data_IF_793273533601
#
_entry.id   IF_793273533601
#
_cell.length_a   1.000
_cell.length_b   1.000
_cell.length_c   1.000
_cell.angle_alpha   90.00
_cell.angle_beta   90.00
_cell.angle_gamma   90.00
#
_symmetry.space_group_name_H-M   'P 1'
#
loop_
_entity.id
_entity.type
_entity.pdbx_description
1 polymer ?
#
# COMPACT_ATOMS: atom_id res chain seq x y z
N UNK A 1 34.96 10.45 29.29
CA UNK A 1 35.44 9.01 28.23
C UNK A 1 34.07 8.90 28.05
N UNK A 2 34.46 9.27 26.26
CA UNK A 2 32.94 8.80 25.06
C UNK A 2 32.81 7.10 24.95
N UNK A 3 31.63 7.20 25.21
CA UNK A 3 30.47 5.99 25.04
C UNK A 3 30.76 5.33 23.70
N UNK A 4 31.15 4.76 22.57
CA UNK A 4 30.47 4.49 21.50
C UNK A 4 30.01 3.45 21.40
N UNK A 5 28.91 3.59 21.47
CA UNK A 5 27.71 2.81 20.88
C UNK A 5 28.17 2.32 19.67
N UNK A 6 28.17 1.36 19.11
CA UNK A 6 28.58 0.83 17.91
C UNK A 6 27.24 -0.07 17.45
N UNK A 7 26.24 0.72 16.68
CA UNK A 7 25.11 0.11 16.74
C UNK A 7 25.06 -0.19 15.07
N UNK A 8 25.02 -1.35 14.72
CA UNK A 8 24.81 -2.09 13.40
C UNK A 8 24.00 -1.43 12.02
N UNK A 9 23.86 -0.59 12.07
CA UNK A 9 23.23 -0.16 10.94
C UNK A 9 23.70 0.54 9.46
N UNK A 10 24.42 -0.44 9.18
CA UNK A 10 25.41 -0.85 8.90
C UNK A 10 25.56 0.38 7.16
N UNK A 11 24.52 0.84 6.66
CA UNK A 11 24.59 1.63 5.53
C UNK A 11 23.13 2.76 5.28
N UNK A 12 21.93 2.55 5.70
CA UNK A 12 21.16 3.88 5.87
C UNK A 12 20.71 4.88 6.70
N UNK A 13 21.40 4.49 8.45
CA UNK A 13 21.35 5.34 8.86
C UNK A 13 22.64 6.10 8.46
N UNK A 14 24.22 6.07 8.15
CA UNK A 14 24.81 6.56 7.49
C UNK A 14 24.69 7.44 6.52
N UNK A 15 23.45 7.06 5.51
CA UNK A 15 22.43 7.83 4.59
C UNK A 15 22.28 8.80 5.13
N UNK A 16 21.24 8.30 5.95
CA UNK A 16 20.15 9.35 7.03
C UNK A 16 21.13 11.00 7.74
N UNK A 17 22.11 10.11 7.99
CA UNK A 17 22.97 11.62 8.96
C UNK A 17 23.79 12.48 7.98
N UNK A 18 23.72 12.38 6.89
CA UNK A 18 24.44 12.85 5.76
C UNK A 18 23.67 14.30 5.61
N UNK A 19 22.13 13.76 5.59
CA UNK A 19 20.77 14.96 5.59
C UNK A 19 20.18 15.18 6.52
N UNK A 20 20.73 14.97 8.02
CA UNK A 20 20.20 15.60 9.02
C UNK A 20 20.77 17.25 9.34
N UNK A 21 21.54 17.69 8.86
CA UNK A 21 21.88 19.28 9.53
C UNK A 21 20.74 19.63 7.93
N UNK A 22 20.04 19.22 7.20
CA UNK A 22 19.10 19.84 6.43
C UNK A 22 17.71 19.91 6.96
N UNK A 23 17.39 18.96 7.32
CA UNK A 23 16.19 18.38 8.14
C UNK A 23 16.33 19.11 9.58
N UNK A 24 17.00 19.81 10.29
CA UNK A 24 17.43 20.85 11.22
C UNK A 24 16.95 22.53 10.76
N UNK A 25 17.70 22.36 9.46
CA UNK A 25 17.83 23.71 8.91
C UNK A 25 15.85 23.83 8.15
N UNK A 26 15.02 22.85 7.54
CA UNK A 26 14.16 22.91 7.36
C UNK A 26 12.46 22.56 8.10
N UNK A 27 13.07 21.79 8.98
CA UNK A 27 12.04 21.52 10.02
C UNK A 27 12.27 21.72 11.52
N UNK A 28 11.81 23.20 12.20
CA UNK A 28 11.87 22.92 13.37
C UNK A 28 11.60 21.90 14.73
N UNK A 29 11.67 21.97 15.76
CA UNK A 29 11.28 21.03 16.79
C UNK A 29 9.56 21.29 17.09
N UNK A 30 9.18 22.33 16.73
CA UNK A 30 7.72 22.78 16.53
C UNK A 30 6.78 22.12 15.54
N UNK A 31 7.68 22.04 14.47
CA UNK A 31 6.89 21.77 13.54
C UNK A 31 5.61 20.49 13.40
N UNK A 32 4.48 20.84 13.28
CA UNK A 32 3.19 20.24 13.08
C UNK A 32 3.11 18.41 12.55
N UNK A 33 3.85 19.12 11.11
CA UNK A 33 4.30 18.34 10.16
C UNK A 33 4.98 16.94 10.88
N UNK A 34 5.76 17.08 11.67
CA UNK A 34 6.92 16.10 12.26
C UNK A 34 6.37 15.74 13.54
N UNK A 35 5.31 16.12 14.47
CA UNK A 35 4.16 15.67 15.66
C UNK A 35 3.37 14.64 14.74
N UNK A 36 2.12 15.05 13.74
CA UNK A 36 1.94 13.91 12.65
C UNK A 36 2.69 12.90 12.63
N UNK A 37 3.64 13.00 11.17
CA UNK A 37 4.67 12.28 11.42
C UNK A 37 4.81 11.30 12.42
N UNK A 38 5.46 11.37 13.24
CA UNK A 38 5.50 10.89 15.00
C UNK A 38 4.65 9.72 14.97
N UNK A 39 3.16 10.24 15.50
CA UNK A 39 2.47 9.75 15.61
C UNK A 39 1.81 8.53 14.71
N UNK A 40 2.13 9.08 13.17
CA UNK A 40 1.98 7.85 12.19
C UNK A 40 2.83 7.12 12.12
N UNK A 41 4.73 7.28 12.45
CA UNK A 41 5.54 6.31 12.48
C UNK A 41 4.85 4.84 13.82
N UNK A 42 4.67 5.46 14.86
CA UNK A 42 4.19 4.89 16.47
C UNK A 42 2.84 3.98 16.18
N UNK A 43 2.15 4.81 15.16
CA UNK A 43 0.49 4.30 14.66
C UNK A 43 1.09 2.89 13.87
N UNK A 44 2.22 3.05 12.99
CA UNK A 44 2.57 1.93 11.80
C UNK A 44 3.46 1.13 12.24
N UNK A 45 3.91 1.10 14.07
CA UNK A 45 4.87 0.15 14.32
C UNK A 45 6.54 0.10 14.05
N UNK A 46 6.42 1.52 12.94
CA UNK A 46 7.91 1.78 12.74
C UNK A 46 8.88 2.06 13.64
N UNK A 47 9.73 1.54 14.08
CA UNK A 47 10.80 1.58 14.97
C UNK A 47 11.78 2.82 14.97
N UNK A 48 11.92 3.62 13.89
CA UNK A 48 12.48 4.57 13.81
C UNK A 48 12.23 5.92 14.40
N UNK A 49 13.35 6.80 14.42
CA UNK A 49 13.12 7.90 14.68
C UNK A 49 12.79 9.20 14.15
N UNK A 50 11.96 9.87 13.91
CA UNK A 50 10.94 10.84 13.14
C UNK A 50 12.27 11.56 12.48
N UNK A 51 13.12 12.12 13.04
CA UNK A 51 14.17 12.86 12.29
C UNK A 51 15.25 11.63 11.53
N UNK A 52 15.29 10.65 12.25
CA UNK A 52 16.08 9.89 11.04
C UNK A 52 15.43 9.66 9.88
N UNK A 53 14.19 8.96 10.03
CA UNK A 53 13.10 8.54 9.08
C UNK A 53 12.86 9.77 7.80
N UNK A 54 12.65 11.25 8.40
CA UNK A 54 12.45 12.07 7.39
C UNK A 54 14.06 12.48 6.78
N UNK A 55 15.29 12.58 7.62
CA UNK A 55 16.23 12.85 6.81
C UNK A 55 16.54 11.68 5.52
N UNK A 56 16.12 10.48 5.90
CA UNK A 56 16.56 9.56 4.97
C UNK A 56 15.66 9.82 3.86
N UNK A 57 14.37 10.26 3.94
CA UNK A 57 13.16 10.38 3.00
C UNK A 57 13.99 11.77 2.64
N UNK A 58 14.12 12.75 3.19
CA UNK A 58 15.47 13.99 2.44
C UNK A 58 16.53 13.41 1.29
N UNK A 59 17.05 12.57 1.33
CA UNK A 59 18.10 12.09 1.35
C UNK A 59 17.67 11.24 -0.32
N UNK A 60 16.23 10.49 -0.28
CA UNK A 60 15.79 9.45 -1.28
C UNK A 60 15.38 10.73 -2.23
N UNK A 61 14.27 11.85 -1.98
CA UNK A 61 14.30 12.70 -2.30
C UNK A 61 14.94 13.43 -3.18
N UNK A 62 16.51 13.70 -2.61
CA UNK A 62 17.25 14.48 -3.18
C UNK A 62 18.06 13.44 -4.35
N UNK A 63 18.14 12.52 -4.16
CA UNK A 63 18.67 11.06 -5.10
C UNK A 63 17.50 11.36 -6.46
N UNK A 64 16.44 11.09 -6.12
CA UNK A 64 15.43 10.71 -7.06
C UNK A 64 15.41 12.50 -7.85
N UNK A 65 15.13 13.53 -7.20
CA UNK A 65 15.27 14.52 -8.05
C UNK A 65 16.79 14.77 -8.69
N UNK A 66 17.72 14.24 -8.20
CA UNK A 66 19.34 14.74 -9.04
C UNK A 66 19.01 13.92 -10.15
N UNK A 67 18.50 12.28 -10.24
CA UNK A 67 18.57 11.01 -11.14
C UNK A 67 17.42 12.15 -12.36
N UNK A 68 16.17 12.51 -11.65
CA UNK A 68 15.55 12.81 -13.12
C UNK A 68 15.68 14.34 -13.53
N UNK A 69 16.21 15.65 -12.80
CA UNK A 69 17.07 16.44 -13.06
C UNK A 69 18.39 16.30 -14.22
N UNK A 70 19.09 15.02 -14.05
CA UNK A 70 19.76 15.03 -15.50
C UNK A 70 19.25 14.10 -16.54
N UNK A 71 18.14 13.12 -16.20
CA UNK A 71 17.64 12.87 -16.97
C UNK A 71 16.50 14.21 -18.31
N UNK A 72 16.52 14.81 -17.52
CA UNK A 72 15.62 16.03 -17.75
C UNK A 72 16.61 17.19 -18.15
N UNK A 73 17.12 17.18 -17.98
CA UNK A 73 18.51 18.03 -18.70
C UNK A 73 18.86 17.02 -20.41
N UNK A 74 19.01 16.05 -20.32
CA UNK A 74 18.56 15.15 -21.38
C UNK A 74 17.79 15.01 -22.29
N UNK A 75 16.88 15.42 -21.95
CA UNK A 75 15.49 15.38 -22.89
C UNK A 75 15.18 16.45 -23.46
N UNK A 76 15.51 17.42 -22.59
CA UNK A 76 15.36 19.01 -22.91
C UNK A 76 16.61 19.19 -23.77
N UNK A 77 17.90 18.95 -23.97
CA UNK A 77 18.77 18.98 -25.32
C UNK A 77 18.00 18.33 -26.54
N UNK A 78 17.43 16.79 -25.85
CA UNK A 78 17.10 16.05 -26.85
C UNK A 78 16.15 16.91 -27.63
N UNK A 79 15.14 17.41 -26.83
CA UNK A 79 13.83 18.17 -27.75
C UNK A 79 14.40 19.64 -28.40
N UNK A 80 14.99 20.24 -27.45
CA UNK A 80 15.31 21.68 -28.12
C UNK A 80 16.64 21.83 -28.74
N UNK A 81 17.62 21.16 -28.68
CA UNK A 81 19.07 21.11 -29.38
C UNK A 81 18.68 20.30 -31.01
N UNK A 82 17.81 19.18 -30.65
CA UNK A 82 17.59 18.06 -31.89
C UNK A 82 16.51 18.63 -32.26
N UNK A 83 16.04 19.48 -32.48
CA UNK A 83 15.31 20.41 -33.50
C UNK A 83 13.38 19.72 -33.47
N UNK A 84 13.27 18.97 -32.63
CA UNK A 84 12.01 18.61 -32.71
C UNK A 84 11.01 18.90 -32.23
N UNK A 85 10.81 20.21 -31.20
CA UNK A 85 10.24 21.30 -31.36
C UNK A 85 10.53 22.82 -31.59
N UNK A 86 10.11 23.28 -32.44
CA UNK A 86 10.54 24.83 -32.72
C UNK A 86 9.99 25.63 -31.47
N UNK A 87 11.02 25.91 -30.85
CA UNK A 87 10.96 27.49 -29.88
C UNK A 87 10.48 28.10 -29.90
N UNK A 88 9.78 28.76 -31.05
CA UNK A 88 8.89 29.78 -31.39
C UNK A 88 8.23 30.59 -30.13
N UNK A 89 8.83 30.59 -29.02
CA UNK A 89 8.53 31.23 -27.84
C UNK A 89 8.99 32.76 -27.78
N UNK A 90 8.13 33.31 -28.41
CA UNK A 90 8.21 34.80 -27.66
C UNK A 90 7.82 35.04 -27.00
N UNK A 91 8.97 35.00 -25.52
CA UNK A 91 8.89 35.91 -24.62
C UNK A 91 8.20 37.23 -24.71
N UNK A 92 7.38 37.57 -24.73
CA UNK A 92 7.46 39.04 -25.08
C UNK A 92 7.77 40.20 -24.37
N UNK A 93 9.18 40.31 -24.74
CA UNK A 93 9.69 41.09 -24.13
C UNK A 93 10.10 42.14 -25.24
N UNK A 94 10.15 43.19 -25.56
CA UNK A 94 10.25 44.42 -26.60
C UNK A 94 11.98 44.82 -25.95
N UNK A 95 12.26 44.00 -27.46
CA UNK A 95 13.47 43.82 -27.68
C UNK A 95 14.63 45.16 -28.34
N UNK A 96 15.07 46.08 -27.25
CA UNK A 96 15.37 47.65 -27.85
C UNK A 96 16.47 47.65 -28.50
N UNK A 97 17.23 46.68 -29.20
CA UNK A 97 18.51 46.75 -30.08
C UNK A 97 18.85 45.32 -30.31
N UNK A 98 19.85 45.43 -31.33
CA UNK A 98 20.28 44.50 -31.79
C UNK A 98 21.21 43.22 -30.99
N UNK A 99 22.53 44.14 -30.08
CA UNK A 99 22.75 43.30 -28.93
C UNK A 99 21.91 42.57 -28.23
N UNK A 100 21.02 42.94 -27.76
CA UNK A 100 20.22 42.26 -27.01
C UNK A 100 19.43 41.43 -27.30
N UNK A 101 18.86 41.40 -28.76
CA UNK A 101 18.49 39.93 -29.54
C UNK A 101 19.25 39.08 -29.29
N UNK A 102 20.46 39.20 -29.49
CA UNK A 102 21.70 38.30 -29.73
C UNK A 102 22.09 37.62 -28.58
N UNK A 103 21.60 38.62 -27.13
CA UNK A 103 21.72 37.63 -25.75
C UNK A 103 20.83 37.00 -25.31
N UNK A 104 19.50 37.24 -26.14
CA UNK A 104 18.85 36.32 -25.57
C UNK A 104 18.54 35.06 -26.29
N UNK A 105 18.57 35.27 -27.84
CA UNK A 105 18.71 33.78 -28.04
C UNK A 105 19.88 32.85 -27.69
N UNK A 106 21.21 33.93 -27.27
CA UNK A 106 21.97 32.84 -26.60
C UNK A 106 21.56 31.91 -25.19
N UNK A 107 20.64 32.88 -24.87
CA UNK A 107 20.29 31.94 -23.31
C UNK A 107 19.10 31.64 -23.15
N UNK A 108 18.49 31.69 -24.39
CA UNK A 108 16.68 30.96 -24.58
C UNK A 108 17.07 29.50 -24.27
N UNK A 109 18.17 28.90 -25.47
CA UNK A 109 18.34 27.30 -25.02
C UNK A 109 18.78 26.87 -24.24
N UNK A 110 19.79 27.42 -23.36
CA UNK A 110 20.11 26.96 -22.34
C UNK A 110 19.28 27.18 -20.44
N UNK A 111 18.99 27.86 -21.20
CA UNK A 111 17.41 28.21 -20.43
C UNK A 111 16.53 27.56 -20.16
N UNK A 112 15.69 27.01 -21.57
CA UNK A 112 14.78 25.55 -21.70
C UNK A 112 15.21 24.83 -21.15
N UNK A 113 16.33 24.54 -21.58
CA UNK A 113 16.81 23.05 -20.87
C UNK A 113 17.29 23.02 -19.62
N UNK A 114 17.82 23.82 -18.88
CA UNK A 114 18.15 23.91 -17.37
C UNK A 114 16.24 24.52 -16.57
N UNK A 115 15.78 24.56 -17.12
CA UNK A 115 14.29 24.83 -16.65
C UNK A 115 13.49 23.22 -17.11
N UNK A 116 13.79 22.47 -18.08
CA UNK A 116 12.83 21.40 -18.26
C UNK A 116 13.71 20.24 -17.58
N UNK A 117 15.06 20.73 -16.70
CA UNK A 117 16.34 19.90 -15.89
C UNK A 117 15.60 20.02 -14.45
N UNK A 118 15.34 21.33 -14.27
CA UNK A 118 14.67 21.57 -12.93
C UNK A 118 13.31 21.76 -12.50
N UNK A 119 12.25 21.43 -13.78
CA UNK A 119 10.99 20.65 -13.97
C UNK A 119 11.29 19.02 -13.26
N UNK A 120 11.54 18.54 -14.01
CA UNK A 120 11.56 16.90 -13.68
C UNK A 120 12.76 16.80 -12.21
N UNK A 121 13.91 17.64 -12.45
CA UNK A 121 14.15 16.80 -11.04
C UNK A 121 13.03 17.42 -9.62
N UNK A 122 12.85 18.44 -9.17
CA UNK A 122 11.35 18.83 -8.91
C UNK A 122 10.29 17.61 -8.82
N UNK A 123 9.63 17.45 -9.57
CA UNK A 123 8.87 16.02 -9.67
C UNK A 123 9.54 14.87 -8.80
N UNK A 124 11.17 14.58 -9.30
CA UNK A 124 11.70 13.61 -8.76
C UNK A 124 11.77 13.68 -7.21
N UNK A 125 12.64 15.30 -6.81
CA UNK A 125 12.29 15.26 -5.59
C UNK A 125 10.87 14.81 -4.59
N UNK A 126 10.02 15.61 -5.08
CA UNK A 126 8.56 15.19 -4.79
C UNK A 126 8.03 14.22 -4.37
N UNK A 127 8.25 13.35 -5.60
CA UNK A 127 8.07 11.87 -5.51
C UNK A 127 8.64 11.23 -4.72
N UNK A 128 9.92 11.19 -4.55
CA UNK A 128 11.10 10.49 -3.87
C UNK A 128 10.67 10.60 -2.35
N UNK A 129 10.87 12.09 -1.94
CA UNK A 129 10.44 12.35 -0.52
C UNK A 129 9.11 11.88 -0.16
N UNK A 130 7.70 12.27 -1.21
CA UNK A 130 6.44 12.03 -0.75
C UNK A 130 6.04 10.38 -0.52
N UNK A 131 6.89 10.24 -1.35
CA UNK A 131 6.48 8.17 -1.44
C UNK A 131 6.71 7.85 0.13
N UNK A 132 8.35 8.03 0.76
CA UNK A 132 8.30 7.83 1.98
C UNK A 132 7.69 8.70 3.12
N UNK A 133 8.05 9.55 2.37
CA UNK A 133 5.93 10.07 4.14
C UNK A 133 4.94 9.71 4.06
N UNK A 134 4.48 9.02 2.60
CA UNK A 134 3.06 8.15 2.72
C UNK A 134 3.33 7.08 3.20
N UNK A 135 4.44 6.50 3.52
CA UNK A 135 4.21 5.28 3.92
C UNK A 135 3.81 4.57 4.90
N UNK A 136 4.08 5.42 6.36
CA UNK A 136 3.75 5.11 7.18
C UNK A 136 2.41 5.82 7.38
N UNK A 137 1.50 6.33 6.51
CA UNK A 137 0.42 6.85 6.92
C UNK A 137 -0.89 5.57 6.38
N UNK A 138 -0.14 5.38 4.92
CA UNK A 138 -0.39 3.76 4.25
C UNK A 138 -0.54 2.71 5.29
N UNK A 139 0.78 2.27 6.16
CA UNK A 139 0.79 1.34 6.58
C UNK A 139 0.04 1.68 8.26
N UNK A 140 -0.39 2.45 9.10
CA UNK A 140 -0.99 2.81 10.04
C UNK A 140 -2.41 3.24 9.72
N UNK A 141 -3.21 3.81 8.24
CA UNK A 141 -4.38 2.90 7.84
C UNK A 141 -4.88 1.49 7.66
N UNK A 142 -3.41 0.70 7.02
CA UNK A 142 -3.79 -0.54 6.34
C UNK A 142 -4.36 -1.44 8.07
N UNK A 143 -3.17 -1.10 9.18
CA UNK A 143 -3.27 -1.55 10.30
C UNK A 143 -4.68 -1.16 11.28
N UNK A 144 -5.49 0.38 10.81
CA UNK A 144 -6.74 0.90 11.21
C UNK A 144 -7.61 -0.15 10.68
N UNK A 145 -7.48 -0.49 9.43
CA UNK A 145 -8.92 -0.81 8.90
C UNK A 145 -9.04 -2.38 9.62
N UNK A 146 -7.69 -3.56 9.65
CA UNK A 146 -7.76 -4.83 9.83
C UNK A 146 -8.35 -4.86 11.94
N UNK A 147 -7.81 -4.05 12.50
CA UNK A 147 -7.75 -3.64 13.79
C UNK A 147 -9.70 -3.48 13.85
N UNK A 148 -10.01 -2.60 13.34
CA UNK A 148 -11.29 -2.13 13.05
C UNK A 148 -12.20 -3.98 12.52
N UNK A 149 -12.02 -4.19 11.55
CA UNK A 149 -12.73 -5.48 10.94
C UNK A 149 -12.30 -6.62 11.91
N UNK A 150 -11.13 -6.75 12.90
CA UNK A 150 -11.21 -7.75 14.04
C UNK A 150 -11.92 -7.58 15.01
N UNK A 151 -11.80 -6.68 15.81
CA UNK A 151 -12.32 -5.76 16.70
C UNK A 151 -13.65 -6.35 17.48
N UNK A 152 -14.69 -6.63 16.50
CA UNK A 152 -15.88 -7.29 16.96
C UNK A 152 -15.60 -8.53 17.50
N UNK A 153 -15.24 -9.53 16.60
CA UNK A 153 -14.71 -10.72 17.27
C UNK A 153 -13.50 -11.36 17.91
N UNK A 154 -12.58 -10.10 18.75
CA UNK A 154 -12.03 -10.38 19.10
C UNK A 154 -12.57 -10.10 20.46
N UNK A 155 -13.50 -8.97 20.73
CA UNK A 155 -14.23 -8.59 21.79
C UNK A 155 -14.90 -9.70 22.27
N UNK A 156 -15.63 -10.49 21.50
CA UNK A 156 -16.45 -11.63 21.41
C UNK A 156 -15.83 -12.74 21.97
N UNK A 157 -14.31 -13.04 21.73
CA UNK A 157 -13.63 -13.83 22.32
C UNK A 157 -13.13 -13.81 23.62
N UNK A 158 -12.81 -12.44 24.05
CA UNK A 158 -12.42 -11.54 25.58
C UNK A 158 -13.60 -12.16 26.36
N UNK A 159 -15.02 -11.83 25.67
CA UNK A 159 -16.64 -12.50 27.06
C UNK A 159 -16.19 -13.54 26.93
N UNK A 160 -16.20 -14.55 25.95
CA UNK A 160 -16.14 -15.82 25.94
C UNK A 160 -15.04 -16.32 27.51
N UNK A 161 -13.84 -16.29 27.30
CA UNK A 161 -12.76 -16.05 28.16
C UNK A 161 -13.62 -15.56 29.57
N UNK A 162 -14.26 -14.61 29.78
CA UNK A 162 -14.60 -13.89 31.02
C UNK A 162 -15.31 -14.43 31.50
N UNK A 163 -16.62 -15.43 30.86
CA UNK A 163 -17.51 -16.03 31.05
C UNK A 163 -16.78 -17.57 31.60
N UNK A 164 -16.28 -17.86 30.79
CA UNK A 164 -14.91 -18.85 31.33
C UNK A 164 -14.46 -18.65 32.57
N UNK A 165 -14.63 -17.89 33.68
CA UNK A 165 -13.89 -17.45 34.60
C UNK A 165 -12.45 -17.04 34.66
N UNK A 166 -11.61 -16.43 33.61
CA UNK A 166 -10.89 -16.21 33.14
C UNK A 166 -10.27 -14.75 34.03
N UNK A 167 -9.52 -14.59 34.54
CA UNK A 167 -9.23 -13.16 35.30
C UNK A 167 -8.78 -12.00 33.88
N UNK A 168 -8.94 -10.21 34.11
CA UNK A 168 -8.31 -9.86 33.51
C UNK A 168 -7.26 -9.99 32.48
N UNK A 169 -5.95 -9.96 33.53
CA UNK A 169 -4.61 -10.12 32.93
C UNK A 169 -4.76 -12.07 32.15
N UNK A 170 -5.41 -12.96 32.43
CA UNK A 170 -5.36 -14.08 31.81
C UNK A 170 -6.20 -13.88 30.76
N UNK A 171 -7.38 -13.11 30.32
CA UNK A 171 -7.84 -12.76 29.05
C UNK A 171 -7.21 -11.99 28.03
N UNK A 172 -6.38 -11.05 28.64
CA UNK A 172 -5.68 -9.86 27.64
C UNK A 172 -3.92 -10.73 27.43
N UNK A 173 -3.61 -11.80 28.72
CA UNK A 173 -2.62 -12.92 28.03
C UNK A 173 -2.76 -13.52 26.86
N UNK A 174 -4.58 -14.27 26.87
CA UNK A 174 -4.87 -15.46 25.54
C UNK A 174 -4.75 -14.26 24.75
N UNK A 175 -5.41 -12.96 24.56
CA UNK A 175 -5.83 -12.14 23.76
C UNK A 175 -4.43 -11.83 22.53
N UNK A 176 -3.28 -11.69 23.93
CA UNK A 176 -1.81 -11.52 23.15
C UNK A 176 -1.59 -12.72 22.50
N UNK A 177 -1.74 -13.94 22.43
CA UNK A 177 -1.02 -14.92 22.21
C UNK A 177 -1.83 -15.19 20.99
N UNK A 178 -3.18 -14.66 20.26
CA UNK A 178 -4.18 -15.20 19.19
C UNK A 178 -3.54 -14.62 18.00
N UNK A 179 -2.53 -14.23 17.42
CA UNK A 179 -2.16 -13.36 16.95
C UNK A 179 -2.67 -13.98 15.33
N UNK A 180 -2.41 -15.59 15.35
CA UNK A 180 -2.81 -15.80 13.76
C UNK A 180 -4.35 -15.65 13.89
N UNK A 181 -5.37 -15.57 14.71
CA UNK A 181 -6.54 -15.32 14.59
C UNK A 181 -6.87 -13.58 14.41
N UNK A 182 -6.64 -13.40 15.02
CA UNK A 182 -6.81 -11.63 16.03
C UNK A 182 -6.23 -10.59 15.11
N UNK A 183 -4.66 -10.92 14.82
CA UNK A 183 -4.21 -9.90 13.28
C UNK A 183 -3.41 -8.38 14.67
N UNK A 184 -3.45 -7.97 14.00
CA UNK A 184 -3.47 -6.46 14.46
C UNK A 184 -3.95 -6.22 15.58
N UNK A 185 -5.14 -6.52 16.15
CA UNK A 185 -5.71 -6.52 17.66
C UNK A 185 -5.17 -7.19 18.30
N UNK A 186 -4.80 -8.52 18.54
CA UNK A 186 -3.85 -9.43 18.82
C UNK A 186 -2.25 -8.29 19.49
N UNK A 187 -1.86 -7.83 18.35
CA UNK A 187 -0.49 -7.54 18.46
C UNK A 187 -0.91 -6.14 19.40
N UNK A 188 -1.59 -5.29 19.30
CA UNK A 188 -2.11 -4.62 20.56
C UNK A 188 -1.84 -4.96 21.72
N UNK A 189 -2.59 -5.52 22.34
CA UNK A 189 -2.68 -6.50 23.67
C UNK A 189 -1.42 -6.98 24.00
N UNK A 190 -0.43 -7.65 22.79
CA UNK A 190 0.51 -8.31 22.71
C UNK A 190 1.76 -7.19 23.85
N UNK A 191 1.31 -5.85 22.91
CA UNK A 191 2.22 -4.80 23.08
C UNK A 191 1.83 -4.45 24.79
N UNK A 192 0.60 -4.16 25.06
CA UNK A 192 0.51 -3.83 26.82
C UNK A 192 1.15 -5.24 27.42
N UNK A 193 0.93 -6.50 26.82
CA UNK A 193 1.38 -7.85 27.72
C UNK A 193 3.04 -7.43 28.21
N UNK A 194 3.51 -7.04 27.38
CA UNK A 194 4.94 -7.05 27.05
C UNK A 194 5.11 -5.79 27.86
N UNK A 195 4.84 -4.97 27.57
CA UNK A 195 4.93 -3.63 28.82
C UNK A 195 5.03 -4.11 30.22
N UNK A 196 3.85 -5.03 30.75
CA UNK A 196 3.45 -5.20 31.87
C UNK A 196 4.93 -5.97 32.31
N UNK A 197 5.31 -7.51 31.81
CA UNK A 197 5.62 -7.89 32.19
C UNK A 197 7.32 -8.21 31.18
N UNK A 198 8.20 -7.23 30.78
CA UNK A 198 9.60 -6.94 30.55
C UNK A 198 9.63 -5.63 31.12
N UNK A 199 9.17 -4.55 31.42
CA UNK A 199 9.11 -3.01 31.84
C UNK A 199 8.62 -3.11 32.57
N UNK A 200 8.13 -3.60 33.43
CA UNK A 200 7.43 -3.57 35.30
C UNK A 200 7.05 -2.16 35.24
N UNK A 201 5.91 -2.03 34.09
CA UNK A 201 4.74 -0.71 33.95
C UNK A 201 3.25 -1.40 34.48
N UNK A 202 2.82 -0.69 35.40
CA UNK A 202 1.49 -1.33 35.51
C UNK A 202 0.43 -1.08 34.30
N UNK A 203 -0.02 -2.72 33.98
CA UNK A 203 -1.18 -2.79 33.25
C UNK A 203 -1.92 -1.72 32.83
N UNK A 204 -2.62 -1.21 33.69
CA UNK A 204 -3.16 0.49 33.52
C UNK A 204 -2.69 0.96 32.88
N UNK A 205 -1.58 1.64 33.25
CA UNK A 205 -0.32 2.35 32.47
C UNK A 205 -0.49 1.79 31.21
N UNK A 206 0.18 0.85 30.74
CA UNK A 206 0.45 0.37 29.61
C UNK A 206 -0.88 0.55 28.82
N UNK A 207 -2.04 -0.15 29.27
CA UNK A 207 -3.44 -0.08 28.62
C UNK A 207 -3.80 1.55 27.86
N UNK A 208 -3.34 2.55 28.92
CA UNK A 208 -3.62 3.85 28.54
C UNK A 208 -3.17 4.69 27.61
N UNK A 209 -1.52 4.20 27.63
CA UNK A 209 -0.29 4.44 26.62
C UNK A 209 -1.30 4.16 25.37
N UNK A 210 -1.38 2.78 25.67
CA UNK A 210 -1.98 2.22 24.20
C UNK A 210 -3.17 2.72 23.69
N UNK A 211 -4.12 3.52 24.45
CA UNK A 211 -5.33 3.78 24.19
C UNK A 211 -5.36 5.18 23.14
N UNK A 212 -3.81 5.97 23.61
CA UNK A 212 -3.48 7.30 22.69
C UNK A 212 -2.25 7.02 21.37
N UNK A 213 -1.86 5.60 21.08
CA UNK A 213 -1.25 5.16 20.69
C UNK A 213 -2.20 4.39 19.08
N UNK A 214 -2.65 3.66 19.24
CA UNK A 214 -3.39 2.67 18.57
C UNK A 214 -3.97 3.46 17.14
N UNK A 215 -4.10 3.09 16.23
CA UNK A 215 -4.40 4.04 15.12
C UNK A 215 -6.23 3.95 14.47
N UNK A 216 -6.33 3.22 15.50
CA UNK A 216 -7.99 2.67 15.57
C UNK A 216 -8.70 4.01 16.62
N UNK A 217 -9.76 4.31 16.97
CA UNK A 217 -10.42 5.33 17.07
C UNK A 217 -11.59 3.92 18.21
N UNK A 218 -11.58 3.13 17.62
CA UNK A 218 -12.64 2.24 17.93
C UNK A 218 -12.05 1.22 18.96
N UNK A 219 -10.83 0.95 19.08
CA UNK A 219 -9.78 0.22 20.00
C UNK A 219 -9.60 1.04 20.94
N UNK A 220 -9.13 2.47 20.62
CA UNK A 220 -8.79 3.56 21.51
C UNK A 220 -9.90 3.73 22.47
N UNK A 221 -11.21 4.11 22.47
CA UNK A 221 -12.18 4.09 23.20
C UNK A 221 -12.72 2.64 23.68
N UNK A 222 -12.55 1.20 23.20
CA UNK A 222 -12.31 0.20 23.62
C UNK A 222 -11.58 0.18 25.26
N UNK A 223 -10.11 0.48 24.72
CA UNK A 223 -9.08 0.33 25.91
C UNK A 223 -9.57 1.43 27.02
N UNK A 224 -10.28 2.88 26.37
CA UNK A 224 -10.36 3.85 27.59
C UNK A 224 -11.69 3.61 28.87
N UNK A 225 -12.82 2.69 27.75
CA UNK A 225 -13.97 2.21 28.32
C UNK A 225 -13.28 0.77 29.39
N UNK A 226 -12.50 -0.41 28.96
CA UNK A 226 -12.06 -1.33 29.91
C UNK A 226 -10.91 -0.31 30.92
N UNK A 227 -10.47 0.47 30.90
CA UNK A 227 -9.86 1.18 31.75
C UNK A 227 -10.57 1.28 32.88
N UNK A 228 -11.91 1.91 32.67
CA UNK A 228 -12.72 2.87 33.52
C UNK A 228 -13.18 1.43 34.27
N UNK A 229 -13.71 0.48 33.92
CA UNK A 229 -13.72 -0.85 34.54
C UNK A 229 -13.31 -1.66 35.52
N UNK A 230 -11.55 -1.51 35.07
CA UNK A 230 -10.81 -2.36 35.77
C UNK A 230 -10.18 -0.88 36.88
N UNK A 231 -10.45 0.57 36.73
CA UNK A 231 -10.43 1.36 37.85
C UNK A 231 -11.18 1.27 39.27
N UNK A 232 -12.36 1.01 38.62
CA UNK A 232 -13.77 0.77 39.48
C UNK A 232 -13.75 -0.48 40.30
N UNK A 233 -13.42 -1.50 39.65
CA UNK A 233 -13.49 -2.80 40.28
C UNK A 233 -14.88 -3.27 39.73
N UNK A 234 -15.51 -2.86 38.05
CA UNK A 234 -17.06 -2.83 38.17
C UNK A 234 -16.52 -4.51 37.32
N UNK A 235 -17.76 -5.06 36.66
CA UNK A 235 -18.12 -6.21 36.17
C UNK A 235 -17.48 -6.27 34.67
N UNK A 236 -16.13 -6.55 34.86
CA UNK A 236 -15.72 -7.53 33.48
C UNK A 236 -16.26 -8.26 32.23
N UNK A 237 -17.33 -9.08 32.46
CA UNK A 237 -18.01 -9.92 31.97
C UNK A 237 -18.82 -8.91 31.15
N UNK A 238 -19.95 -8.23 31.91
CA UNK A 238 -20.91 -7.36 31.38
C UNK A 238 -20.20 -6.29 30.56
N UNK A 239 -19.05 -5.68 30.85
CA UNK A 239 -18.23 -5.04 29.89
C UNK A 239 -18.57 -5.49 28.54
N UNK A 240 -17.79 -6.62 28.56
CA UNK A 240 -17.23 -6.85 27.47
C UNK A 240 -18.27 -7.60 26.37
N UNK A 241 -19.63 -8.69 27.34
CA UNK A 241 -20.73 -8.35 26.78
C UNK A 241 -21.61 -7.47 26.20
N UNK A 242 -21.83 -6.35 26.85
CA UNK A 242 -22.32 -4.91 25.76
C UNK A 242 -21.63 -4.46 24.62
N UNK A 243 -19.83 -4.78 25.18
CA UNK A 243 -18.88 -4.23 23.63
C UNK A 243 -19.52 -5.27 22.54
N UNK A 244 -19.22 -6.42 22.96
CA UNK A 244 -19.31 -7.63 21.63
C UNK A 244 -21.17 -7.39 21.02
N UNK A 245 -22.23 -6.99 21.47
CA UNK A 245 -23.25 -7.01 21.29
C UNK A 245 -23.56 -5.61 20.39
N UNK A 246 -22.82 -4.42 21.33
CA UNK A 246 -22.78 -3.15 20.63
C UNK A 246 -21.95 -3.14 19.02
N UNK A 247 -20.58 -3.93 18.85
CA UNK A 247 -19.83 -3.79 18.04
C UNK A 247 -20.28 -4.94 16.03
N UNK A 248 -20.98 -6.36 17.05
CA UNK A 248 -21.17 -7.14 16.25
C UNK A 248 -23.12 -6.46 15.68
N UNK A 249 -23.56 -6.11 16.60
CA UNK A 249 -24.62 -4.76 15.46
C UNK A 249 -23.74 -3.92 14.85
N UNK A 250 -23.29 -2.99 14.93
CA UNK A 250 -22.45 -2.34 13.69
C UNK A 250 -21.58 -3.05 12.73
N UNK A 251 -21.34 -3.75 13.13
CA UNK A 251 -20.48 -5.02 12.14
C UNK A 251 -21.74 -5.47 11.17
N UNK A 252 -22.84 -5.86 11.32
CA UNK A 252 -23.91 -6.15 10.52
C UNK A 252 -24.99 -5.10 9.98
N UNK A 253 -24.51 -3.74 10.91
CA UNK A 253 -25.16 -2.54 10.15
C UNK A 253 -24.18 -1.91 8.61
N UNK A 254 -22.69 -2.28 8.75
CA UNK A 254 -22.12 -1.99 7.69
C UNK A 254 -21.94 -3.04 6.66
N UNK A 255 -22.27 -4.29 6.96
CA UNK A 255 -22.93 -5.31 5.86
C UNK A 255 -23.39 -5.25 5.01
N UNK A 256 -24.99 -4.49 5.93
CA UNK A 256 -26.49 -4.60 5.66
C UNK A 256 -26.15 -2.86 4.36
N UNK A 257 -25.14 -2.06 4.92
CA UNK A 257 -24.97 -1.03 3.82
C UNK A 257 -24.07 -1.32 2.62
N UNK A 258 -23.10 -1.95 2.94
CA UNK A 258 -22.22 -2.75 2.05
C UNK A 258 -22.87 -3.44 1.04
N UNK A 259 -24.07 -3.91 1.58
CA UNK A 259 -25.13 -5.21 0.59
C UNK A 259 -26.26 -4.06 -0.44
N UNK A 260 -26.75 -3.67 0.45
CA UNK A 260 -27.68 -1.96 -0.35
C UNK A 260 -26.67 -1.36 -1.31
N UNK A 261 -25.32 -1.30 -0.76
CA UNK A 261 -24.70 -0.25 -2.13
C UNK A 261 -24.39 -1.25 -3.33
N UNK A 262 -24.19 -2.85 -3.13
CA UNK A 262 -23.80 -3.80 -4.11
C UNK A 262 -24.95 -3.73 -5.05
N UNK A 263 -26.43 -3.98 -4.60
CA UNK A 263 -27.56 -3.87 -4.73
C UNK A 263 -27.89 -2.64 -5.93
N UNK A 264 -27.79 -1.37 -5.39
CA UNK A 264 -27.88 -0.23 -5.93
C UNK A 264 -26.90 -0.42 -7.26
N UNK A 265 -26.07 -0.89 -7.32
CA UNK A 265 -24.79 -1.12 -8.18
C UNK A 265 -25.43 -1.86 -9.45
N UNK A 266 -25.82 -3.25 -8.69
CA UNK A 266 -26.28 -4.03 -9.38
C UNK A 266 -27.42 -3.29 -10.53
N UNK A 267 -28.16 -2.93 -9.85
CA UNK A 267 -29.52 -2.08 -10.78
C UNK A 267 -29.05 -0.95 -11.97
N UNK A 268 -28.21 -0.08 -10.87
CA UNK A 268 -27.22 0.89 -12.38
C UNK A 268 -26.84 0.00 -13.58
N UNK A 269 -25.91 -0.70 -13.35
CA UNK A 269 -25.21 -1.60 -14.04
C UNK A 269 -26.39 -2.14 -15.30
N UNK A 270 -27.44 -3.18 -14.85
CA UNK A 270 -28.59 -3.38 -15.37
C UNK A 270 -29.22 -2.34 -16.12
N UNK A 271 -29.63 -1.05 -15.85
CA UNK A 271 -30.24 -0.20 -16.51
C UNK A 271 -29.25 0.19 -17.50
N UNK A 272 -28.07 1.33 -17.18
CA UNK A 272 -26.73 1.63 -17.84
C UNK A 272 -26.53 0.70 -19.76
N UNK A 273 -26.65 -0.95 -19.00
CA UNK A 273 -26.53 -1.70 -20.00
C UNK A 273 -27.63 -1.39 -20.83
N UNK A 274 -28.80 -1.53 -20.59
CA UNK A 274 -30.07 -1.71 -21.57
C UNK A 274 -29.31 -0.28 -22.61
N UNK A 275 -28.85 0.95 -22.00
CA UNK A 275 -28.54 1.77 -23.53
C UNK A 275 -27.90 1.43 -24.74
N UNK A 276 -26.67 0.34 -24.39
CA UNK A 276 -26.06 0.05 -25.57
C UNK A 276 -26.96 -1.23 -26.04
N UNK A 277 -27.45 -1.82 -25.36
CA UNK A 277 -28.10 -2.87 -26.14
C UNK A 277 -29.19 -2.41 -27.45
N UNK A 278 -30.00 -1.80 -26.76
CA UNK A 278 -31.22 -1.03 -27.16
C UNK A 278 -30.71 -0.23 -28.58
N UNK A 279 -29.45 1.00 -28.70
CA UNK A 279 -28.90 0.90 -29.66
C UNK A 279 -28.32 0.03 -30.90
N UNK A 280 -27.83 -1.21 -30.00
CA UNK A 280 -27.75 -2.04 -31.04
C UNK A 280 -29.17 -3.04 -31.78
N UNK A 281 -30.04 -2.96 -31.22
CA UNK A 281 -31.41 -3.10 -31.91
C UNK A 281 -31.59 -2.27 -32.97
N UNK A 282 -31.78 -0.93 -32.61
CA UNK A 282 -31.92 0.39 -33.42
C UNK A 282 -30.68 0.00 -34.67
N UNK A 283 -29.43 0.14 -34.24
CA UNK A 283 -28.70 -0.05 -35.58
C UNK A 283 -28.67 -1.28 -36.40
N UNK A 284 -28.81 -2.49 -35.50
CA UNK A 284 -29.59 -3.44 -36.70
C UNK A 284 -30.71 -3.43 -37.53
N UNK A 285 -32.01 -2.81 -36.80
CA UNK A 285 -33.01 -2.50 -37.50
C UNK A 285 -32.61 -1.85 -38.68
N UNK A 286 -32.26 -0.65 -38.79
CA UNK A 286 -31.39 -0.52 -39.39
C UNK A 286 -30.92 -0.20 -40.73
N UNK A 287 -29.79 -1.64 -40.62
CA UNK A 287 -28.89 -2.05 -41.12
C UNK A 287 -29.85 -3.12 -41.82
N UNK A 288 -31.09 -3.25 -41.56
CA UNK A 288 -31.90 -4.43 -42.47
C UNK A 288 -32.69 -4.08 -43.07
N UNK A 289 -33.08 -2.03 -43.25
CA UNK A 289 -33.34 -1.65 -43.98
C UNK A 289 -32.71 -0.83 -45.20
N UNK A 290 -31.11 -1.41 -44.64
CA UNK A 290 -30.29 -0.14 -46.07
C UNK A 290 -29.27 0.75 -45.90
N UNK A 291 -29.65 1.35 -44.37
CA UNK A 291 -29.23 2.64 -43.80
C UNK A 291 -28.06 1.80 -42.84
N UNK A 292 -26.96 1.30 -43.35
CA UNK A 292 -26.26 0.69 -42.59
C UNK A 292 -24.81 1.61 -42.24
N UNK A 293 -24.99 1.55 -40.98
CA UNK A 293 -23.86 2.46 -39.63
C UNK A 293 -23.13 1.60 -39.40
N UNK A 294 -22.56 0.91 -40.09
CA UNK A 294 -21.24 -0.49 -39.56
C UNK A 294 -20.13 0.28 -38.85
N UNK A 295 -20.06 1.53 -38.64
CA UNK A 295 -18.97 2.57 -37.90
C UNK A 295 -19.63 2.52 -36.51
N UNK A 296 -20.46 2.84 -36.56
CA UNK A 296 -21.33 2.92 -35.40
C UNK A 296 -22.09 1.59 -34.39
N UNK A 297 -22.03 0.38 -35.05
CA UNK A 297 -22.41 -0.97 -34.79
C UNK A 297 -21.18 -1.39 -33.92
N UNK A 298 -19.84 -0.99 -34.88
CA UNK A 298 -18.61 -1.36 -34.52
C UNK A 298 -18.22 -0.41 -33.07
N UNK A 299 -18.25 0.74 -33.02
CA UNK A 299 -18.13 1.61 -32.25
C UNK A 299 -18.91 1.44 -31.15
N UNK A 300 -20.23 0.48 -30.88
CA UNK A 300 -21.21 0.43 -29.75
C UNK A 300 -20.96 -1.32 -29.33
N UNK A 301 -20.34 -2.07 -29.92
CA UNK A 301 -19.91 -3.24 -29.57
C UNK A 301 -18.42 -3.33 -29.23
N UNK A 302 -17.06 -3.06 -30.00
CA UNK A 302 -15.88 -2.43 -29.38
C UNK A 302 -15.59 -2.03 -29.08
N UNK A 303 -15.73 -0.70 -28.73
CA UNK A 303 -15.70 0.54 -27.77
C UNK A 303 -16.74 0.67 -26.13
N UNK A 304 -17.89 1.04 -26.96
CA UNK A 304 -18.63 1.56 -25.62
C UNK A 304 -19.27 0.22 -24.69
N UNK A 305 -19.55 -0.75 -25.20
CA UNK A 305 -19.55 -1.78 -24.49
C UNK A 305 -18.74 -2.40 -23.38
N UNK A 306 -16.93 -2.81 -24.16
CA UNK A 306 -16.60 -2.85 -23.17
C UNK A 306 -16.07 -1.44 -21.57
N UNK A 307 -16.34 -0.39 -22.36
CA UNK A 307 -16.04 1.07 -21.82
C UNK A 307 -16.87 1.19 -20.36
N UNK A 308 -18.37 0.87 -20.94
CA UNK A 308 -19.62 0.77 -19.41
C UNK A 308 -19.17 -0.39 -18.80
N UNK A 309 -18.47 -1.64 -18.91
CA UNK A 309 -18.31 -2.74 -18.35
C UNK A 309 -17.13 -2.76 -17.22
N UNK A 310 -15.53 -1.62 -17.90
CA UNK A 310 -14.87 -1.02 -17.00
C UNK A 310 -14.98 -0.26 -16.14
N UNK A 311 -16.17 0.22 -16.45
CA UNK A 311 -16.32 1.55 -16.08
C UNK A 311 -17.26 0.90 -14.46
N UNK A 312 -18.23 0.03 -14.40
CA UNK A 312 -19.02 -1.09 -13.64
C UNK A 312 -17.80 -1.94 -12.77
N UNK A 313 -16.74 -2.04 -13.41
CA UNK A 313 -15.91 -2.73 -12.95
C UNK A 313 -14.95 -1.95 -11.68
N UNK A 314 -14.73 -0.84 -12.37
CA UNK A 314 -13.60 0.21 -11.13
C UNK A 314 -14.96 0.63 -9.78
N UNK A 315 -16.55 0.89 -10.33
CA UNK A 315 -17.15 1.57 -9.19
C UNK A 315 -17.16 0.24 -8.32
N UNK A 316 -17.16 -0.83 -8.53
CA UNK A 316 -17.40 -2.12 -7.87
C UNK A 316 -16.52 -2.09 -7.14
N UNK A 317 -15.27 -2.39 -7.52
CA UNK A 317 -13.96 -2.53 -7.02
C UNK A 317 -13.48 -1.25 -6.02
N UNK A 318 -14.22 0.04 -6.16
CA UNK A 318 -13.82 0.87 -5.00
C UNK A 318 -14.57 0.89 -3.81
N UNK A 319 -15.96 -0.04 -3.89
CA UNK A 319 -16.77 0.04 -2.86
C UNK A 319 -16.27 -1.53 -2.21
N UNK A 320 -16.09 -2.78 -2.62
CA UNK A 320 -15.66 -3.87 -2.24
C UNK A 320 -14.10 -3.66 -1.91
N UNK A 321 -14.60 -3.50 0.03
CA UNK A 321 -13.84 -3.34 0.52
C UNK A 321 -12.98 -5.48 1.05
N UNK A 322 -11.84 -5.25 0.47
CA UNK A 322 -11.31 -6.62 0.80
C UNK A 322 -11.04 -6.98 2.05
N UNK A 323 -11.98 -7.92 2.18
CA UNK A 323 -11.19 -8.73 3.82
C UNK A 323 -10.42 -8.94 4.58
N UNK A 324 -9.60 -8.21 5.30
CA UNK A 324 -8.08 -8.43 6.04
C UNK A 324 -8.02 -9.90 5.98
N UNK A 325 -6.71 -10.43 5.32
CA UNK A 325 -6.68 -11.77 5.21
C UNK A 325 -5.43 -12.13 4.04
N UNK A 326 -4.68 -12.53 3.95
CA UNK A 326 -3.53 -12.84 2.94
C UNK A 326 -4.53 -13.56 1.59
N UNK A 327 -6.01 -14.06 2.14
CA UNK A 327 -6.95 -14.94 0.93
C UNK A 327 -5.88 -16.50 0.93
N UNK A 328 -4.92 -16.54 1.58
CA UNK A 328 -4.41 -17.84 2.17
C UNK A 328 -4.28 -19.03 3.56
N UNK A 329 -5.25 -20.00 2.86
CA UNK A 329 -5.10 -20.84 4.14
C UNK A 329 -3.98 -21.14 4.79
N UNK A 330 -3.22 -20.26 5.62
CA UNK A 330 -1.69 -21.24 6.12
C UNK A 330 -1.95 -22.37 6.95
N UNK A 331 -1.76 -23.65 6.11
CA UNK A 331 -1.53 -25.07 6.41
C UNK A 331 -0.54 -25.08 7.28
N UNK A 332 0.23 -24.48 7.59
CA UNK A 332 1.56 -24.17 8.45
C UNK A 332 1.51 -25.42 9.98
N UNK A 333 0.23 -24.06 10.25
CA UNK A 333 0.01 -24.13 11.41
C UNK A 333 -1.16 -25.35 11.82
N UNK A 334 -1.98 -26.21 10.97
CA UNK A 334 -2.30 -27.55 11.83
C UNK A 334 -1.16 -28.53 11.62
N UNK A 335 -0.10 -28.36 11.30
CA UNK A 335 0.98 -29.08 10.96
C UNK A 335 1.69 -29.26 12.38
N UNK A 336 2.17 -28.08 12.83
CA UNK A 336 2.97 -27.68 14.39
C UNK A 336 2.36 -28.16 15.27
N UNK A 337 0.90 -28.42 15.13
CA UNK A 337 0.14 -28.84 16.73
C UNK A 337 0.48 -30.54 17.23
N UNK A 338 0.42 -31.39 15.76
CA UNK A 338 1.21 -32.65 15.73
C UNK A 338 2.54 -32.65 15.89
N UNK A 339 3.15 -31.85 16.14
CA UNK A 339 4.66 -32.21 15.71
C UNK A 339 5.91 -32.26 16.94
N UNK A 340 5.48 -31.97 17.99
CA UNK A 340 5.87 -31.40 19.69
C UNK A 340 6.31 -32.67 20.14
N UNK A 341 6.49 -33.38 19.84
CA UNK A 341 7.77 -34.90 20.40
C UNK A 341 8.99 -35.52 19.21
N UNK A 342 9.63 -34.53 19.10
CA UNK A 342 11.14 -35.37 18.79
C UNK A 342 12.33 -34.93 18.31
N UNK A 343 13.36 -35.17 19.17
CA UNK A 343 14.51 -35.03 19.22
C UNK A 343 15.18 -33.73 18.63
N UNK A 344 15.66 -32.22 19.66
CA UNK A 344 17.32 -33.15 20.00
C UNK A 344 18.22 -32.38 18.88
N UNK A 345 18.89 -31.20 18.74
CA UNK A 345 20.31 -30.87 18.92
C UNK A 345 20.94 -31.03 17.67
N UNK A 346 21.17 -29.95 16.83
CA UNK A 346 22.27 -29.65 15.84
C UNK A 346 22.42 -28.14 15.80
N UNK A 347 23.11 -27.44 16.46
CA UNK A 347 23.77 -26.09 16.57
C UNK A 347 24.58 -26.26 14.91
N UNK A 348 24.18 -25.28 14.05
CA UNK A 348 24.92 -24.86 12.76
C UNK A 348 26.47 -24.00 13.14
N UNK A 349 27.20 -24.69 12.66
CA UNK A 349 28.82 -23.70 13.20
C UNK A 349 28.84 -22.19 12.22
N UNK A 350 28.67 -21.92 12.25
CA UNK A 350 29.13 -19.90 12.01
C UNK A 350 30.38 -20.32 11.31
N UNK A 351 30.50 -20.71 9.72
CA UNK A 351 31.15 -20.09 8.48
C UNK A 351 31.34 -21.60 7.53
N UNK A 352 29.78 -21.42 6.65
CA UNK A 352 29.96 -22.34 5.41
C UNK A 352 30.31 -21.90 4.15
N UNK A 353 31.51 -22.01 3.74
CA UNK A 353 31.87 -21.55 2.31
C UNK A 353 31.22 -20.94 1.09
N UNK A 354 30.62 -20.22 0.65
CA UNK A 354 30.43 -19.53 -0.58
C UNK A 354 30.45 -20.46 -1.94
N UNK A 355 31.36 -21.44 -2.06
CA UNK A 355 31.55 -22.28 -3.14
C UNK A 355 30.59 -23.29 -3.05
N UNK A 356 29.64 -23.59 -1.68
CA UNK A 356 28.57 -24.54 -1.86
C UNK A 356 27.27 -24.05 -2.08
N UNK A 357 27.12 -22.17 -2.03
CA UNK A 357 25.90 -21.94 -2.21
C UNK A 357 25.88 -21.67 -4.00
N UNK A 358 26.99 -21.76 -4.60
CA UNK A 358 26.84 -20.78 -5.78
C UNK A 358 26.59 -22.69 -6.61
N UNK A 359 27.04 -23.96 -6.33
CA UNK A 359 26.53 -25.29 -6.76
C UNK A 359 25.19 -25.34 -6.57
N UNK A 360 25.04 -24.94 -5.66
CA UNK A 360 23.10 -25.62 -5.28
C UNK A 360 22.26 -24.96 -6.56
N UNK A 361 23.06 -22.93 -6.43
CA UNK A 361 21.94 -22.00 -7.13
C UNK A 361 22.59 -22.20 -8.63
N UNK A 362 23.41 -22.44 -9.33
CA UNK A 362 23.05 -23.34 -10.77
C UNK A 362 22.09 -24.60 -11.12
N UNK A 363 22.32 -25.33 -9.62
CA UNK A 363 21.40 -26.30 -10.14
C UNK A 363 19.79 -26.06 -10.23
N UNK A 364 19.52 -25.60 -8.86
CA UNK A 364 18.09 -24.95 -8.98
C UNK A 364 17.66 -23.98 -10.07
N UNK A 365 18.17 -23.52 -10.85
CA UNK A 365 17.59 -23.04 -11.98
C UNK A 365 17.35 -23.56 -12.98
N UNK A 366 18.60 -24.40 -13.20
CA UNK A 366 17.68 -25.47 -14.20
C UNK A 366 16.68 -26.56 -14.13
N UNK A 367 16.90 -26.61 -12.85
CA UNK A 367 15.50 -27.23 -12.63
C UNK A 367 14.07 -26.65 -12.55
N UNK A 368 14.49 -25.24 -11.60
CA UNK A 368 13.01 -24.67 -12.37
C UNK A 368 12.89 -24.29 -13.66
N UNK A 369 13.72 -23.90 -14.56
CA UNK A 369 12.67 -23.76 -16.16
C UNK A 369 12.78 -24.69 -16.66
N UNK A 370 13.45 -26.03 -16.39
CA UNK A 370 12.60 -27.44 -16.74
C UNK A 370 11.55 -28.13 -16.04
N UNK A 371 10.81 -27.45 -15.19
CA UNK A 371 9.97 -27.94 -14.76
C UNK A 371 8.71 -26.85 -15.52
N UNK A 372 9.01 -25.55 -15.47
CA UNK A 372 8.41 -24.54 -16.25
C UNK A 372 7.91 -25.06 -17.64
N UNK A 373 9.22 -25.64 -18.46
CA UNK A 373 8.61 -25.88 -19.69
C UNK A 373 7.81 -27.40 -19.08
N UNK A 374 8.17 -28.21 -18.39
CA UNK A 374 7.02 -29.55 -18.39
C UNK A 374 5.56 -28.83 -17.82
N UNK A 375 5.13 -28.62 -17.63
CA UNK A 375 3.58 -28.24 -16.84
C UNK A 375 3.29 -26.84 -16.63
N UNK A 376 3.14 -25.74 -17.58
CA UNK A 376 2.91 -24.17 -18.11
C UNK A 376 1.84 -24.08 -17.09
N UNK A 377 1.08 -24.85 -17.17
CA UNK A 377 -0.27 -24.57 -16.91
C UNK A 377 -0.71 -24.61 -15.35
N UNK A 378 0.00 -25.14 -14.17
CA UNK A 378 0.38 -24.31 -13.08
C UNK A 378 0.86 -23.24 -12.98
N UNK A 379 1.86 -22.63 -13.59
CA UNK A 379 2.50 -21.31 -13.43
C UNK A 379 1.58 -20.41 -13.86
N UNK A 380 0.39 -20.97 -14.68
CA UNK A 380 -0.40 -19.67 -15.60
C UNK A 380 -1.54 -19.74 -14.04
N UNK A 381 -1.95 -20.15 -13.71
CA UNK A 381 -2.67 -20.80 -12.57
C UNK A 381 -2.52 -19.80 -11.13
N UNK A 382 -1.36 -19.92 -10.90
CA UNK A 382 -0.59 -19.07 -9.56
C UNK A 382 0.02 -17.70 -9.91
N UNK A 383 -0.24 -17.46 -11.00
CA UNK A 383 0.12 -16.16 -11.54
C UNK A 383 -0.47 -15.67 -12.70
N UNK A 384 -1.92 -15.17 -12.82
CA UNK A 384 -3.12 -14.63 -13.69
C UNK A 384 -2.18 -13.27 -14.74
N UNK A 385 -1.38 -12.73 -14.08
CA UNK A 385 -0.85 -11.40 -14.73
C UNK A 385 -0.08 -12.35 -15.73
N UNK A 386 0.79 -13.19 -15.60
CA UNK A 386 1.68 -13.44 -16.73
C UNK A 386 0.76 -14.15 -18.06
N UNK A 387 -0.48 -14.49 -17.90
CA UNK A 387 -1.14 -14.71 -19.01
C UNK A 387 -0.91 -13.62 -20.08
N UNK A 388 -1.15 -12.36 -19.45
CA UNK A 388 -1.03 -10.96 -20.58
C UNK A 388 -0.54 -10.90 -21.26
N UNK A 389 1.22 -11.62 -20.31
CA UNK A 389 2.35 -11.15 -21.61
C UNK A 389 2.28 -12.12 -22.87
N UNK A 390 1.53 -13.07 -22.62
CA UNK A 390 1.55 -13.67 -24.07
C UNK A 390 -0.12 -13.54 -25.00
N UNK A 391 -0.82 -13.14 -24.41
CA UNK A 391 -2.40 -12.55 -25.28
C UNK A 391 -2.29 -11.55 -25.40
N UNK A 392 -1.50 -10.87 -24.84
CA UNK A 392 -1.52 -8.67 -25.54
C UNK A 392 -0.91 -8.91 -27.01
N UNK A 393 0.43 -9.53 -27.29
CA UNK A 393 0.96 -9.59 -28.34
C UNK A 393 0.25 -10.41 -29.44
N UNK A 394 -0.55 -11.46 -28.95
CA UNK A 394 -1.36 -12.45 -29.82
C UNK A 394 -2.43 -11.97 -30.31
N UNK A 395 -3.14 -10.89 -29.05
CA UNK A 395 -3.95 -9.96 -29.83
C UNK A 395 -3.28 -8.91 -30.57
N UNK A 396 -2.49 -8.13 -30.34
CA UNK A 396 -2.53 -6.76 -30.75
C UNK A 396 -1.44 -7.41 -32.38
N UNK A 397 -0.96 -8.73 -32.44
CA UNK A 397 -0.91 -9.48 -33.91
C UNK A 397 -2.29 -9.68 -34.77
N UNK A 398 -3.48 -10.12 -34.08
CA UNK A 398 -4.57 -10.54 -34.51
C UNK A 398 -4.97 -9.29 -35.20
N UNK A 399 -4.95 -8.04 -34.06
CA UNK A 399 -5.57 -7.04 -34.77
C UNK A 399 -4.81 -6.14 -35.48
N UNK A 400 -3.63 -6.18 -35.24
CA UNK A 400 -2.75 -5.41 -36.82
C UNK A 400 -2.96 -6.16 -37.82
N UNK A 401 -2.76 -7.38 -38.08
CA UNK A 401 -3.09 -8.20 -39.45
C UNK A 401 -4.73 -7.97 -39.84
N UNK A 402 -5.38 -7.71 -39.06
CA UNK A 402 -6.76 -7.79 -39.67
C UNK A 402 -7.24 -5.99 -40.28
N UNK A 403 -6.53 -5.31 -39.91
CA UNK A 403 -6.53 -3.89 -39.97
C UNK A 403 -5.61 -3.78 -41.39
N UNK A 404 -5.39 -4.33 -41.93
CA UNK A 404 -4.89 -4.07 -43.11
C UNK A 404 -5.65 -4.41 -44.56
N UNK A 405 -5.98 -2.73 -44.85
CA UNK A 405 -7.55 -2.35 -46.07
C UNK A 405 -7.34 -2.98 -47.41
N UNK A 406 -7.84 -4.17 -47.58
CA UNK A 406 -7.78 -5.04 -48.93
C UNK A 406 -8.52 -4.15 -49.82
#
# INVERSE_FOLDING_TARGET
>A
MSAQTTHLGGRSERFADLFYPLYERIFGEESEFISDLERKLAEARMEETVELYVSRALGYGFLGGLFLWIVGLGLGWLLFAGGLIQADVSIGLPVSGPGMASFIEAVKLPGLILGTGLFFGAIGFVTGFGILVLLPYSRSSGRKREINMLLPDAVSFMYALSIGGLNQLEILEAMARAEDTYGEVALEFRTIVQETEYFDVDYRTAIRRRSMETPSDDLAQFFTDMLSIINSGGDMAGFLEDKKETHMRTAKQEQEMTLQTLELFGEMYMTLSLFPLLLIIVLVVMSMLGQSQQFLLFGTVYLLLPLVSAAFLVLVSTVKEDDPGNGYLDLEVVTESEGTNKTSGASLPEKTDTALFSRIKSRSRRHSVAHFFKHPQYYFREQPLLTLLLTVPVTLLIVGNGVSPL
#
